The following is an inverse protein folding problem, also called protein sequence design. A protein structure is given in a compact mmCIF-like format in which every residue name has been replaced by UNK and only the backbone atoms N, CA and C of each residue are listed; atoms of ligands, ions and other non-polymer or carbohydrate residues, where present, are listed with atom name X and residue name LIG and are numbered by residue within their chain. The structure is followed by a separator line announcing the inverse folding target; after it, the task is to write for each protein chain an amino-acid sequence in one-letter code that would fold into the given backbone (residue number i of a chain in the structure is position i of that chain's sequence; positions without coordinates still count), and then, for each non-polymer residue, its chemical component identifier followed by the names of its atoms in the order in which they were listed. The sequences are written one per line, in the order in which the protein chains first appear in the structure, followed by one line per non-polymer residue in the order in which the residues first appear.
data_IF_599755498149
#
_entry.id   IF_599755498149
#
_cell.length_a   1.000
_cell.length_b   1.000
_cell.length_c   1.000
_cell.angle_alpha   90.00
_cell.angle_beta   90.00
_cell.angle_gamma   90.00
#
_symmetry.space_group_name_H-M   'P 1'
#
loop_
_entity.id
_entity.type
_entity.pdbx_description
1 polymer ?
#
# COMPACT_ATOMS: atom_id res chain seq x y z
N UNK A 1 -28.37 17.52 -14.09
CA UNK A 1 -27.20 16.76 -13.84
C UNK A 1 -27.32 15.94 -13.19
N UNK A 2 -27.25 14.78 -13.22
CA UNK A 2 -27.29 13.31 -12.30
C UNK A 2 -25.73 13.53 -12.24
N UNK A 3 -25.17 13.32 -10.86
CA UNK A 3 -23.92 13.20 -10.80
C UNK A 3 -23.59 11.71 -10.51
N UNK A 4 -22.80 11.38 -10.97
CA UNK A 4 -22.60 9.89 -11.72
C UNK A 4 -22.12 9.13 -9.91
N UNK A 5 -22.80 8.23 -9.56
CA UNK A 5 -22.73 7.49 -8.48
C UNK A 5 -21.41 7.04 -8.24
N UNK A 6 -20.51 7.18 -7.52
CA UNK A 6 -18.97 6.26 -7.38
C UNK A 6 -19.30 4.82 -6.84
N UNK A 7 -19.14 3.91 -7.74
CA UNK A 7 -19.07 2.64 -7.05
C UNK A 7 -18.28 2.61 -5.87
N UNK A 8 -19.16 2.16 -4.82
CA UNK A 8 -18.72 1.98 -3.53
C UNK A 8 -16.80 1.00 -3.41
N UNK A 9 -16.00 1.40 -2.72
CA UNK A 9 -14.67 0.96 -3.37
C UNK A 9 -14.34 -0.45 -2.04
N UNK A 10 -15.30 -0.54 -1.22
CA UNK A 10 -15.48 -1.86 -0.73
C UNK A 10 -16.61 -2.71 -0.73
N UNK A 11 -16.41 -3.75 -0.74
CA UNK A 11 -17.84 -5.00 -1.10
C UNK A 11 -19.02 -4.53 0.29
N UNK A 12 -19.94 -4.53 0.00
CA UNK A 12 -20.68 -4.43 1.13
C UNK A 12 -20.68 -5.59 1.85
N UNK A 13 -21.13 -5.87 2.98
CA UNK A 13 -21.46 -6.77 3.49
C UNK A 13 -20.07 -7.91 4.07
N UNK A 14 -18.73 -7.37 3.67
CA UNK A 14 -17.85 -8.09 3.64
C UNK A 14 -17.00 -7.86 4.83
N UNK A 15 -17.08 -8.88 6.06
CA UNK A 15 -16.07 -8.29 6.93
C UNK A 15 -14.57 -8.24 6.96
N UNK A 16 -14.43 -7.05 7.14
CA UNK A 16 -12.40 -6.82 7.23
C UNK A 16 -11.84 -7.13 8.30
N UNK A 17 -12.48 -7.36 9.49
CA UNK A 17 -11.55 -8.26 10.23
C UNK A 17 -11.10 -9.67 9.89
N UNK A 18 -11.53 -10.29 9.00
CA UNK A 18 -11.15 -12.17 8.93
C UNK A 18 -9.98 -11.59 8.61
N UNK A 19 -9.68 -13.26 8.92
CA UNK A 19 -8.14 -13.98 8.46
C UNK A 19 -8.38 -13.78 7.14
N UNK A 20 -6.81 -13.68 6.32
CA UNK A 20 -6.66 -13.82 5.18
C UNK A 20 -5.78 -12.66 4.75
N UNK A 21 -5.55 -12.91 3.33
CA UNK A 21 -4.66 -11.38 2.50
C UNK A 21 -5.47 -10.39 2.12
N UNK A 22 -5.02 -9.21 2.27
CA UNK A 22 -5.50 -8.18 1.58
C UNK A 22 -4.57 -7.46 1.09
N UNK A 23 -4.66 -7.01 -0.57
CA UNK A 23 -3.70 -6.13 -1.25
C UNK A 23 -4.17 -4.72 -1.30
N UNK A 24 -3.39 -3.74 -0.56
CA UNK A 24 -4.14 -2.63 -0.49
C UNK A 24 -3.00 -1.42 -1.31
N UNK A 25 -4.01 -0.45 -1.95
CA UNK A 25 -3.02 0.69 -2.81
C UNK A 25 -3.62 1.80 -2.30
N UNK A 26 -2.69 2.40 -1.60
CA UNK A 26 -2.27 4.07 -1.14
C UNK A 26 -1.94 5.04 -1.45
N UNK A 27 -2.89 5.88 -2.43
CA UNK A 27 -2.29 7.13 -2.97
C UNK A 27 -2.07 8.60 -2.57
N UNK A 28 -0.91 9.10 -2.77
CA UNK A 28 -0.86 10.62 -2.42
C UNK A 28 -2.34 11.58 -2.66
N UNK A 29 -2.07 12.58 -2.00
CA UNK A 29 -3.08 13.59 -2.33
C UNK A 29 -2.81 13.88 -3.72
N UNK A 30 -3.58 14.05 -4.71
CA UNK A 30 -3.30 14.75 -6.13
C UNK A 30 -2.12 13.99 -6.90
N UNK A 31 -2.33 12.58 -6.56
CA UNK A 31 -0.64 11.71 -7.23
C UNK A 31 0.55 12.63 -7.31
N UNK A 32 0.57 13.25 -6.03
CA UNK A 32 2.18 14.16 -6.22
C UNK A 32 3.20 12.92 -6.08
N UNK A 33 4.42 12.94 -6.58
CA UNK A 33 5.34 12.10 -6.88
C UNK A 33 6.01 12.50 -5.55
N UNK A 34 5.77 12.16 -4.41
CA UNK A 34 6.32 12.78 -3.14
C UNK A 34 6.68 11.87 -2.22
N UNK A 35 6.74 10.46 -2.47
CA UNK A 35 7.56 9.03 -1.64
C UNK A 35 8.58 8.51 -1.94
N UNK A 36 8.64 8.58 -3.58
CA UNK A 36 9.93 7.96 -3.54
C UNK A 36 10.68 8.30 -5.04
N UNK A 37 11.99 7.93 -6.24
CA UNK A 37 12.17 8.54 -7.42
C UNK A 37 12.42 6.97 -7.77
N UNK A 38 12.16 6.90 -8.80
CA UNK A 38 12.19 5.33 -9.94
C UNK A 38 14.32 5.73 -10.53
N UNK A 39 14.77 5.25 -9.91
CA UNK A 39 15.86 4.99 -11.12
C UNK A 39 16.24 3.63 -11.38
N UNK A 40 16.50 3.78 -12.82
CA UNK A 40 16.91 2.97 -13.62
C UNK A 40 18.37 2.56 -13.65
N UNK A 41 19.38 1.51 -13.18
CA UNK A 41 20.61 1.69 -12.71
C UNK A 41 20.86 1.45 -14.50
N UNK A 42 21.79 1.78 -14.86
CA UNK A 42 22.51 1.38 -16.06
C UNK A 42 23.90 1.08 -16.14
N UNK A 43 23.92 0.82 -15.24
CA UNK A 43 25.19 0.01 -15.20
C UNK A 43 25.65 -1.05 -14.55
N UNK A 44 24.25 -2.16 -15.10
CA UNK A 44 24.18 -3.72 -15.20
C UNK A 44 23.95 -4.10 -16.49
N UNK A 45 24.55 -3.65 -17.25
CA UNK A 45 23.80 -5.28 -18.59
C UNK A 45 24.32 -6.15 -18.14
N UNK A 46 23.27 -6.61 -17.47
CA UNK A 46 23.34 -7.97 -17.12
C UNK A 46 21.81 -7.93 -18.44
N UNK A 47 22.02 -8.59 -19.42
CA UNK A 47 21.14 -9.23 -20.38
C UNK A 47 19.58 -10.17 -19.34
N UNK A 48 18.85 -9.43 -19.38
CA UNK A 48 17.62 -9.24 -18.86
C UNK A 48 17.47 -7.74 -17.90
N UNK A 49 15.89 -7.49 -18.00
CA UNK A 49 14.98 -6.41 -17.65
C UNK A 49 15.95 -5.92 -16.29
N UNK A 50 16.53 -4.28 -16.40
CA UNK A 50 17.41 -4.14 -15.28
C UNK A 50 17.18 -3.67 -13.93
N UNK A 51 17.37 -4.24 -12.94
CA UNK A 51 16.87 -3.29 -12.35
C UNK A 51 16.37 -2.52 -11.38
N UNK A 52 14.91 -1.69 -10.98
CA UNK A 52 14.33 -0.24 -10.75
C UNK A 52 14.33 -0.64 -9.26
N UNK A 53 15.07 0.10 -8.43
CA UNK A 53 14.67 0.12 -7.06
C UNK A 53 14.26 1.78 -7.00
N UNK A 54 13.04 1.73 -6.08
CA UNK A 54 12.60 3.24 -5.38
C UNK A 54 13.51 3.66 -4.51
N UNK A 55 14.17 5.04 -4.99
CA UNK A 55 14.77 6.13 -4.11
C UNK A 55 13.91 6.24 -3.14
N UNK A 56 14.30 5.98 -1.89
CA UNK A 56 12.81 6.74 -0.66
C UNK A 56 13.40 8.37 -0.79
N UNK A 57 12.45 9.18 -0.78
CA UNK A 57 12.36 10.78 -0.19
C UNK A 57 12.61 11.03 0.87
N UNK A 58 12.64 12.05 1.97
CA UNK A 58 12.33 12.34 3.31
C UNK A 58 10.79 11.99 3.51
N UNK A 59 9.67 12.08 2.69
CA UNK A 59 8.34 11.32 2.91
C UNK A 59 8.26 9.44 2.94
N UNK A 60 9.17 9.17 1.68
CA UNK A 60 9.21 7.53 1.94
C UNK A 60 9.73 7.06 3.31
N UNK A 61 10.70 7.69 3.53
CA UNK A 61 11.34 7.02 4.35
C UNK A 61 10.40 7.01 5.50
N UNK A 62 9.88 7.92 6.16
CA UNK A 62 8.63 8.02 6.88
C UNK A 62 7.60 7.03 6.67
N UNK A 63 7.21 6.86 5.47
CA UNK A 63 5.88 5.70 5.31
C UNK A 63 7.10 4.30 5.47
N UNK A 64 7.88 4.20 5.13
CA UNK A 64 8.48 2.88 5.50
C UNK A 64 8.92 2.58 7.26
N UNK A 65 9.10 3.64 7.70
CA UNK A 65 8.81 3.83 9.42
C UNK A 65 7.75 3.07 9.66
N UNK A 66 6.68 3.45 9.71
CA UNK A 66 5.24 3.54 9.55
C UNK A 66 4.74 2.29 9.00
N UNK A 67 5.10 1.20 7.82
CA UNK A 67 5.03 0.75 7.63
C UNK A 67 5.39 -0.78 8.37
N UNK A 68 6.85 -0.29 8.98
CA UNK A 68 7.25 -1.59 9.47
C UNK A 68 6.88 -1.08 11.32
N UNK A 69 6.11 0.25 11.45
CA UNK A 69 5.42 -0.29 12.88
C UNK A 69 3.56 -0.88 12.82
N UNK A 70 3.28 -1.15 11.56
CA UNK A 70 2.01 -1.73 11.63
C UNK A 70 2.02 -3.69 12.31
N UNK A 71 2.81 -4.08 12.36
CA UNK A 71 3.44 -5.12 13.43
C UNK A 71 3.46 -5.58 14.37
N UNK A 72 3.97 -4.13 15.06
CA UNK A 72 4.04 -3.41 16.51
C UNK A 72 2.85 -3.21 17.11
N UNK A 73 1.83 -2.46 16.20
CA UNK A 73 0.86 -2.02 16.34
C UNK A 73 -0.55 -2.70 16.61
N UNK A 74 -0.28 -3.66 15.48
CA UNK A 74 -1.46 -5.13 15.47
C UNK A 74 -0.70 -6.06 15.13
N UNK A 75 -0.33 -7.07 16.22
CA UNK A 75 0.67 -8.03 16.15
C UNK A 75 -0.10 -9.46 15.67
N UNK A 76 -1.61 -9.42 15.18
CA UNK A 76 -2.80 -10.15 14.18
C UNK A 76 -1.72 -10.00 12.71
N UNK A 77 -1.59 -8.66 12.50
CA UNK A 77 -0.93 -8.37 10.99
C UNK A 77 0.41 -8.36 10.79
N UNK A 78 0.34 -9.21 9.59
CA UNK A 78 1.60 -9.39 8.99
C UNK A 78 1.80 -8.38 7.72
N UNK A 79 2.44 -7.53 7.73
CA UNK A 79 2.96 -6.90 6.39
C UNK A 79 3.90 -7.93 5.64
N UNK A 80 3.04 -8.75 4.37
CA UNK A 80 4.09 -9.80 3.98
C UNK A 80 4.96 -9.17 2.88
N UNK A 81 4.68 -8.33 1.94
CA UNK A 81 5.24 -7.51 1.05
C UNK A 81 4.25 -6.42 0.99
N UNK A 82 5.61 -5.27 0.30
CA UNK A 82 5.08 -3.65 -0.07
C UNK A 82 6.34 -3.21 -0.65
N UNK A 83 5.47 -1.95 -1.76
CA UNK A 83 6.18 -1.26 -1.92
C UNK A 83 5.70 0.09 -2.26
N UNK A 84 6.99 1.36 -2.20
CA UNK A 84 6.96 2.95 -1.84
C UNK A 84 7.00 3.12 -3.56
N UNK A 85 6.39 3.26 -4.41
CA UNK A 85 6.32 3.97 -5.26
C UNK A 85 6.23 5.78 -5.34
N UNK A 86 6.40 6.29 -6.69
CA UNK A 86 6.47 7.77 -6.45
C UNK A 86 5.24 8.41 -5.63
N UNK A 87 4.25 8.03 -6.21
CA UNK A 87 3.05 8.41 -5.78
C UNK A 87 1.80 7.54 -4.88
N UNK A 88 2.34 6.59 -4.34
CA UNK A 88 1.29 5.30 -4.39
C UNK A 88 2.24 4.39 -3.79
N UNK A 89 1.54 3.58 -2.94
CA UNK A 89 2.43 2.43 -1.61
C UNK A 89 1.63 1.36 -2.17
N UNK A 90 2.04 0.10 -2.45
CA UNK A 90 1.08 -1.33 -2.57
C UNK A 90 2.05 -2.14 -1.55
N UNK A 91 0.84 -2.31 -0.52
CA UNK A 91 0.70 -3.53 0.37
C UNK A 91 -0.18 -4.62 0.38
N UNK A 92 0.95 -5.61 0.95
CA UNK A 92 0.34 -7.19 0.78
C UNK A 92 0.38 -7.37 2.49
N UNK A 93 -0.92 -7.02 3.05
CA UNK A 93 -1.30 -7.81 4.53
C UNK A 93 -1.88 -9.03 4.56
N UNK A 94 -1.05 -9.72 5.60
CA UNK A 94 -1.96 -10.83 6.04
C UNK A 94 -2.20 -10.49 7.82
N UNK A 95 -3.91 -11.35 7.81
CA UNK A 95 -4.40 -11.08 9.04
C UNK A 95 -4.60 -12.26 9.55
N UNK A 96 -3.93 -13.12 10.65
CA UNK A 96 -3.86 -13.79 10.92
C UNK A 96 -4.01 -13.84 12.90
N UNK A 97 -5.41 -13.25 12.79
CA UNK A 97 -6.45 -13.79 14.13
C UNK A 97 -6.97 -14.69 15.04
N UNK A 98 -6.24 -15.04 15.71
CA UNK A 98 -6.71 -16.23 16.86
C UNK A 98 -8.23 -15.79 17.31
N UNK A 99 -8.56 -14.93 17.02
CA UNK A 99 -10.14 -14.44 17.65
C UNK A 99 -9.79 -13.97 19.39
N UNK A 100 -8.67 -13.81 19.90
CA UNK A 100 -8.76 -13.22 20.95
C UNK A 100 -9.04 -11.63 21.46
N UNK A 101 -8.51 -11.14 19.94
CA UNK A 101 -8.29 -9.04 19.78
C UNK A 101 -10.10 -9.36 19.74
N UNK A 102 -11.31 -8.06 21.03
CA UNK A 102 -12.43 -8.12 20.35
C UNK A 102 -11.95 -6.43 21.12
N UNK A 103 -12.72 -5.48 20.00
CA UNK A 103 -13.01 -5.98 19.04
C UNK A 103 -11.58 -6.14 17.87
N UNK A 104 -11.68 -7.06 17.08
CA UNK A 104 -10.48 -7.24 15.89
C UNK A 104 -10.13 -5.89 15.08
N UNK A 105 -8.92 -5.41 14.62
CA UNK A 105 -8.90 -4.20 14.30
C UNK A 105 -9.72 -4.89 12.73
N UNK A 106 -10.06 -4.16 11.91
CA UNK A 106 -10.21 -4.03 10.41
C UNK A 106 -9.17 -3.32 9.45
N UNK A 107 -9.19 -3.67 7.98
CA UNK A 107 -8.41 -3.35 7.50
C UNK A 107 -8.55 -1.48 7.17
N UNK A 108 -9.63 -1.18 7.54
CA UNK A 108 -10.03 0.26 7.61
C UNK A 108 -9.37 0.52 8.63
N UNK A 109 -9.21 0.75 9.66
CA UNK A 109 -8.84 1.04 11.22
C UNK A 109 -6.97 1.09 10.63
N UNK A 110 -6.48 -0.09 10.24
CA UNK A 110 -5.22 -0.28 10.21
C UNK A 110 -4.87 1.00 9.21
N UNK A 111 -5.11 1.81 8.01
CA UNK A 111 -4.90 2.42 6.90
C UNK A 111 -5.27 3.67 7.50
N UNK A 112 -6.36 3.77 8.85
CA UNK A 112 -6.55 4.83 8.96
C UNK A 112 -5.45 5.51 9.89
N UNK A 113 -5.45 4.70 11.03
CA UNK A 113 -3.57 4.70 11.57
C UNK A 113 -2.48 5.18 11.19
N UNK A 114 -2.52 4.33 10.38
CA UNK A 114 -0.83 4.55 9.49
C UNK A 114 -1.27 5.94 8.72
N UNK A 115 -2.42 6.30 8.17
CA UNK A 115 -2.22 7.78 7.36
C UNK A 115 -2.07 9.23 8.10
N UNK A 116 -2.90 8.52 9.34
CA UNK A 116 -3.07 9.39 10.74
C UNK A 116 -1.56 9.43 11.40
N UNK A 117 -0.72 8.78 12.00
CA UNK A 117 0.28 8.40 12.28
C UNK A 117 1.68 9.51 11.55
N UNK A 118 1.26 9.32 10.13
CA UNK A 118 2.37 9.88 9.24
C UNK A 118 1.67 11.01 9.32
N UNK A 119 1.02 11.28 8.48
CA UNK A 119 0.32 13.04 8.84
C UNK A 119 0.74 13.99 10.49
N UNK A 120 0.53 13.26 11.10
CA UNK A 120 0.85 13.92 12.57
C UNK A 120 1.94 13.57 12.44
N UNK A 121 3.41 12.73 12.35
CA UNK A 121 4.74 13.02 12.44
C UNK A 121 5.29 13.84 11.34
N UNK A 122 4.79 14.05 10.33
CA UNK A 122 5.29 15.02 9.43
C UNK A 122 4.90 16.72 10.02
N UNK A 123 3.41 16.76 9.65
CA UNK A 123 2.92 17.86 10.09
C UNK A 123 1.28 18.16 9.95
N UNK A 124 0.82 18.26 11.65
CA UNK A 124 -0.53 18.33 11.14
C UNK A 124 -1.28 18.84 10.22
N UNK A 125 -0.94 20.10 9.80
CA UNK A 125 -1.27 20.40 8.61
C UNK A 125 -1.32 20.20 7.25
N UNK A 126 -0.47 19.15 7.27
CA UNK A 126 -0.53 18.58 5.58
C UNK A 126 -0.46 17.18 5.29
N UNK A 127 -2.15 16.83 4.74
CA UNK A 127 -2.16 15.84 4.28
C UNK A 127 -1.87 15.02 3.17
N UNK A 128 -0.88 14.16 3.23
CA UNK A 128 -0.19 13.60 1.88
C UNK A 128 -0.43 12.44 1.18
N UNK A 129 -1.93 11.94 1.74
CA UNK A 129 -2.60 10.93 1.26
C UNK A 129 -4.02 11.32 0.74
N UNK A 130 -4.75 10.66 -0.50
CA UNK A 130 -5.85 10.74 -0.43
C UNK A 130 -7.01 10.15 0.92
N UNK A 131 -7.97 10.70 0.58
CA UNK A 131 -8.74 10.04 1.73
C UNK A 131 -9.06 8.25 2.14
N UNK A 132 -9.63 8.00 0.40
CA UNK A 132 -9.92 6.70 0.02
C UNK A 132 -8.45 5.79 0.36
N UNK A 133 -8.38 4.76 -0.06
CA UNK A 133 -7.26 3.58 -0.24
C UNK A 133 -8.49 2.42 -1.42
N UNK A 134 -7.55 1.95 -2.07
CA UNK A 134 -7.75 0.36 -2.81
C UNK A 134 -7.61 -0.74 -2.02
N UNK A 135 -8.85 -1.30 -2.01
CA UNK A 135 -8.37 -3.27 -1.68
C UNK A 135 -8.91 -4.02 -2.58
N UNK A 136 -8.14 -5.27 -2.37
CA UNK A 136 -8.44 -6.32 -3.41
C UNK A 136 -8.25 -7.60 -2.23
N UNK A 137 -9.29 -8.51 -2.29
CA UNK A 137 -9.19 -9.32 -1.32
C UNK A 137 -8.57 -10.82 -1.90
N UNK A 138 -7.58 -11.42 -0.82
CA UNK A 138 -6.61 -12.62 -1.83
C UNK A 138 -7.89 -14.20 -1.34
N UNK A 139 -8.22 -14.38 -2.83
CA UNK A 139 -8.96 -15.39 -2.51
C UNK A 139 -8.54 -16.85 -2.33
N UNK A 140 -7.00 -17.09 -3.22
CA UNK A 140 -6.41 -18.33 -3.42
C UNK A 140 -5.15 -18.11 -3.51
N UNK A 141 -4.12 -19.01 -3.96
CA UNK A 141 -2.78 -18.90 -3.86
C UNK A 141 -2.44 -18.79 -5.18
N UNK A 142 -3.13 -18.61 -6.07
CA UNK A 142 -2.87 -18.09 -7.41
C UNK A 142 -2.89 -16.09 -7.62
N UNK A 143 -3.59 -16.06 -6.89
CA UNK A 143 -4.24 -14.33 -6.35
C UNK A 143 -3.02 -13.95 -5.82
N UNK A 144 -2.62 -14.51 -4.83
CA UNK A 144 -1.11 -14.46 -3.58
C UNK A 144 -0.16 -14.20 -4.77
N UNK A 145 0.36 -15.24 -5.27
CA UNK A 145 1.33 -14.99 -5.96
C UNK A 145 1.28 -14.26 -7.09
N UNK A 146 0.39 -13.83 -7.95
CA UNK A 146 0.00 -12.58 -9.05
C UNK A 146 0.52 -11.38 -8.55
N UNK A 147 0.20 -10.75 -7.42
CA UNK A 147 -0.51 -9.95 -6.14
C UNK A 147 1.71 -9.84 -6.01
N UNK A 148 2.10 -10.56 -5.42
CA UNK A 148 3.24 -10.71 -5.20
C UNK A 148 4.36 -10.52 -6.13
N UNK A 149 4.33 -11.03 -6.91
CA UNK A 149 4.64 -10.91 -8.62
C UNK A 149 4.53 -9.06 -9.45
N UNK A 150 3.60 -8.75 -9.14
CA UNK A 150 2.78 -7.54 -9.43
C UNK A 150 4.09 -6.16 -8.36
N UNK A 151 3.57 -6.70 -7.26
CA UNK A 151 4.07 -5.65 -6.29
C UNK A 151 5.75 -5.72 -6.58
N UNK A 152 6.33 -6.74 -6.69
CA UNK A 152 8.21 -7.17 -7.07
C UNK A 152 8.60 -6.49 -8.67
N UNK A 153 7.79 -6.34 -9.73
CA UNK A 153 7.87 -5.58 -10.75
C UNK A 153 7.45 -4.55 -10.60
N UNK A 154 6.54 -4.00 -10.13
CA UNK A 154 6.19 -2.38 -9.93
C UNK A 154 6.77 -1.44 -9.82
N UNK A 155 7.95 -1.24 -9.81
CA UNK A 155 9.01 -0.28 -9.96
C UNK A 155 9.27 -0.33 -11.37
N UNK A 156 9.92 -2.00 -11.73
CA UNK A 156 9.95 -1.89 -13.57
C UNK A 156 9.39 -1.37 -14.65
N UNK A 157 8.20 -1.44 -13.77
CA UNK A 157 7.03 -1.34 -14.98
C UNK A 157 6.36 0.31 -14.82
N UNK A 158 6.98 0.89 -13.75
CA UNK A 158 6.24 2.70 -13.53
C UNK A 158 5.99 3.05 -14.26
N UNK A 159 6.75 3.54 -15.57
CA UNK A 159 6.03 4.39 -16.59
C UNK A 159 4.67 3.80 -17.20
N UNK A 160 4.42 2.55 -17.18
CA UNK A 160 3.27 1.42 -17.67
C UNK A 160 2.26 1.23 -17.02
N UNK A 161 2.48 1.87 -15.43
CA UNK A 161 1.63 1.82 -14.22
C UNK A 161 -0.02 2.78 -14.72
N UNK A 162 -1.05 2.03 -14.45
CA UNK A 162 -1.95 2.95 -14.36
C UNK A 162 -2.11 4.70 -13.46
N UNK A 163 -1.38 4.20 -12.08
CA UNK A 163 -1.16 5.56 -11.46
C UNK A 163 0.44 6.51 -11.72
N UNK A 164 1.31 6.34 -12.83
CA UNK A 164 1.51 6.82 -13.76
C UNK A 164 1.23 8.16 -14.18
N UNK A 165 2.00 9.36 -14.19
CA UNK A 165 1.50 10.61 -14.49
C UNK A 165 2.56 11.52 -14.01
#
# INVERSE_FOLDING_TARGET
MELTKRKPNRLKKYDYSKNGGYFITICTKDRKQILSKITKDKNYDIVGDGFAVPQLTKYGIIVDKYINLINTKYPMIKVDKYVIMPNHIHLLLIIESDGTANPSPTIGSIIGWFKYSITKYIDESTNIFQRSFHDHIIRNKNDYLKIWEYIDNNPLKWELDCYYK
#
